data_IF_898958449355
#
_entry.id   IF_898958449355
#
_cell.length_a   1.000
_cell.length_b   1.000
_cell.length_c   1.000
_cell.angle_alpha   90.00
_cell.angle_beta   90.00
_cell.angle_gamma   90.00
#
_symmetry.space_group_name_H-M   'P 1'
#
loop_
_entity.id
_entity.type
_entity.pdbx_description
1 polymer ?
#
# COMPACT_ATOMS: atom_id res chain seq x y z
N UNK A 1 3.44 -14.94 2.56
CA UNK A 1 3.27 -14.09 3.63
C UNK A 1 4.49 -14.08 4.59
N UNK A 2 4.29 -12.78 5.16
CA UNK A 2 4.97 -13.05 6.73
C UNK A 2 4.86 -13.62 7.61
N UNK A 3 5.70 -13.88 8.69
CA UNK A 3 5.22 -14.79 9.55
C UNK A 3 4.77 -13.48 10.69
N UNK A 4 4.20 -14.06 11.50
CA UNK A 4 3.73 -13.10 12.57
C UNK A 4 4.71 -12.09 13.37
N UNK A 5 6.10 -12.88 13.33
CA UNK A 5 6.85 -12.60 14.58
C UNK A 5 7.59 -11.64 13.29
N UNK A 6 7.74 -11.58 11.96
CA UNK A 6 8.13 -10.52 10.64
C UNK A 6 7.51 -9.05 10.43
N UNK A 7 5.99 -9.80 10.76
CA UNK A 7 5.07 -8.51 11.19
C UNK A 7 5.01 -7.73 12.48
N UNK A 8 5.85 -8.04 13.38
CA UNK A 8 5.93 -7.93 14.88
C UNK A 8 7.26 -6.82 14.27
N UNK A 9 7.91 -7.52 14.50
CA UNK A 9 9.69 -6.51 14.04
C UNK A 9 9.18 -5.59 13.19
N UNK A 10 8.44 -5.58 11.92
CA UNK A 10 8.20 -4.92 11.17
C UNK A 10 7.62 -3.33 11.43
N UNK A 11 6.25 -3.75 12.15
CA UNK A 11 5.63 -3.06 12.59
C UNK A 11 6.26 -2.37 14.10
N UNK A 12 7.02 -2.59 14.77
CA UNK A 12 7.88 -2.12 15.95
C UNK A 12 8.61 -0.51 15.52
N UNK A 13 9.82 -1.34 13.42
CA UNK A 13 10.47 -0.85 13.25
C UNK A 13 9.89 0.51 12.27
N UNK A 14 8.82 0.20 11.20
CA UNK A 14 8.23 1.30 10.56
C UNK A 14 6.77 2.51 10.91
N UNK A 15 6.50 1.65 11.97
CA UNK A 15 5.32 2.32 12.48
C UNK A 15 5.45 2.81 13.94
N UNK A 16 6.14 2.22 15.12
CA UNK A 16 6.33 2.40 16.20
C UNK A 16 7.54 3.49 15.99
N UNK A 17 8.20 3.53 15.03
CA UNK A 17 9.58 4.39 15.22
C UNK A 17 11.16 3.90 16.43
N UNK A 18 10.91 2.29 16.52
CA UNK A 18 11.68 1.61 17.45
C UNK A 18 13.12 1.15 17.20
N UNK A 19 14.23 1.61 17.49
CA UNK A 19 15.46 1.42 16.96
C UNK A 19 15.81 -0.38 16.97
N UNK A 20 16.62 -0.57 16.36
CA UNK A 20 16.98 -1.70 16.12
C UNK A 20 17.67 -3.06 18.02
N UNK A 21 17.84 -1.99 18.67
CA UNK A 21 18.43 -2.67 19.86
C UNK A 21 17.02 -2.64 20.55
N UNK A 22 16.33 -1.46 20.90
CA UNK A 22 14.80 -1.64 21.02
C UNK A 22 14.20 -2.69 20.78
N UNK A 23 13.95 -3.07 20.02
CA UNK A 23 13.42 -4.13 18.87
C UNK A 23 14.15 -5.48 19.55
N UNK A 24 15.33 -5.42 19.42
CA UNK A 24 16.01 -6.52 20.28
C UNK A 24 15.83 -7.26 21.37
N UNK A 25 15.65 -6.29 22.45
CA UNK A 25 15.20 -6.27 23.38
C UNK A 25 13.77 -7.15 23.84
N UNK A 26 13.06 -6.24 22.61
CA UNK A 26 11.62 -6.82 23.22
C UNK A 26 11.46 -8.06 22.66
N UNK A 27 12.03 -8.72 21.89
CA UNK A 27 11.85 -9.67 20.85
C UNK A 27 12.85 -10.83 21.33
N UNK A 28 13.57 -10.78 22.27
CA UNK A 28 14.94 -11.30 22.63
C UNK A 28 15.51 -12.25 21.90
N UNK A 29 16.31 -11.56 21.14
CA UNK A 29 17.04 -11.52 19.79
C UNK A 29 18.12 -10.52 19.80
N UNK A 30 18.99 -11.11 19.10
CA UNK A 30 20.46 -10.15 18.63
C UNK A 30 19.85 -9.07 17.71
N UNK A 31 20.56 -7.52 17.93
CA UNK A 31 20.63 -6.62 16.94
C UNK A 31 20.36 -7.05 15.83
N UNK A 32 21.45 -7.97 15.06
CA UNK A 32 21.66 -8.40 13.80
C UNK A 32 20.81 -9.53 13.75
N UNK A 33 19.86 -10.14 14.70
CA UNK A 33 18.86 -10.66 13.89
C UNK A 33 17.42 -9.89 14.05
N UNK A 34 17.37 -8.91 14.52
CA UNK A 34 16.17 -7.52 13.92
C UNK A 34 16.54 -7.18 12.60
N UNK A 35 17.52 -7.00 12.45
CA UNK A 35 18.33 -6.46 11.03
C UNK A 35 17.96 -7.32 9.49
N UNK A 36 18.25 -8.78 9.85
CA UNK A 36 18.21 -9.88 9.08
C UNK A 36 16.84 -10.40 9.16
N UNK A 37 15.80 -10.27 9.90
CA UNK A 37 14.11 -10.20 10.27
C UNK A 37 13.68 -9.48 8.92
N UNK A 38 14.18 -7.63 9.30
CA UNK A 38 13.54 -6.86 8.15
C UNK A 38 13.73 -6.90 7.08
N UNK A 39 15.13 -7.07 6.30
CA UNK A 39 15.62 -7.15 5.06
C UNK A 39 15.02 -8.38 4.42
N UNK A 40 14.26 -9.46 5.12
CA UNK A 40 13.80 -10.75 4.35
C UNK A 40 12.53 -10.40 4.55
N UNK A 41 11.78 -9.70 5.66
CA UNK A 41 10.34 -9.54 5.63
C UNK A 41 10.27 -8.32 3.80
N UNK A 42 10.96 -7.22 3.85
CA UNK A 42 11.17 -6.28 2.80
C UNK A 42 11.62 -7.27 1.09
N UNK A 43 12.66 -8.15 1.63
CA UNK A 43 12.45 -8.71 -0.02
C UNK A 43 11.18 -9.52 -0.46
N UNK A 44 10.45 -9.88 0.61
CA UNK A 44 9.61 -11.03 0.23
C UNK A 44 8.06 -10.07 0.03
N UNK A 45 8.27 -8.55 0.57
CA UNK A 45 7.36 -8.00 0.09
C UNK A 45 7.61 -7.23 -1.18
N UNK A 46 8.87 -7.17 -1.60
CA UNK A 46 8.69 -6.66 -3.14
C UNK A 46 9.14 -7.46 -3.91
N UNK A 47 8.93 -8.93 -3.69
CA UNK A 47 8.78 -10.06 -4.76
C UNK A 47 6.76 -9.90 -4.80
N UNK A 48 6.21 -9.93 -3.36
CA UNK A 48 4.73 -10.34 -3.66
C UNK A 48 4.33 -8.74 -4.50
N UNK A 49 4.82 -7.22 -4.29
CA UNK A 49 4.32 -6.40 -5.20
C UNK A 49 4.66 -6.81 -6.68
N UNK A 50 5.91 -6.98 -6.77
CA UNK A 50 6.32 -7.29 -8.47
C UNK A 50 5.68 -8.12 -9.28
N UNK A 51 5.03 -9.40 -7.98
CA UNK A 51 3.93 -10.13 -8.95
C UNK A 51 2.22 -9.78 -8.96
N UNK A 52 1.96 -9.47 -8.05
CA UNK A 52 1.12 -8.60 -7.92
C UNK A 52 0.71 -7.13 -8.52
N UNK A 53 1.71 -6.19 -8.21
CA UNK A 53 1.60 -5.34 -8.99
C UNK A 53 0.06 -4.15 -7.96
N UNK A 54 0.21 -4.65 -6.70
CA UNK A 54 -1.20 -3.98 -5.90
C UNK A 54 -1.13 -2.66 -5.60
N UNK A 55 0.27 -2.24 -5.55
CA UNK A 55 0.28 -0.81 -4.65
C UNK A 55 0.08 0.20 -5.98
N UNK A 56 0.75 -0.20 -7.05
CA UNK A 56 0.83 0.29 -8.59
C UNK A 56 -1.09 0.52 -8.71
N UNK A 57 -1.45 -0.39 -8.55
CA UNK A 57 -3.24 -0.72 -8.92
C UNK A 57 -3.81 -0.06 -8.37
N UNK A 58 -3.32 0.29 -6.75
CA UNK A 58 -4.44 1.42 -5.70
C UNK A 58 -4.04 2.71 -6.38
N UNK A 59 -2.41 2.97 -6.43
CA UNK A 59 -2.46 4.27 -6.83
C UNK A 59 -3.34 4.90 -7.92
N UNK A 60 -3.02 4.13 -8.97
CA UNK A 60 -4.03 4.04 -9.86
C UNK A 60 -5.15 4.80 -9.99
N UNK A 61 -6.05 4.32 -9.08
CA UNK A 61 -7.34 3.79 -8.63
C UNK A 61 -7.29 5.41 -7.99
N UNK A 62 -6.64 5.54 -7.02
CA UNK A 62 -6.59 6.72 -6.15
C UNK A 62 -6.26 8.33 -6.95
N UNK A 63 -5.60 7.96 -7.65
CA UNK A 63 -5.10 9.53 -8.70
C UNK A 63 -6.26 9.77 -9.18
N UNK A 64 -6.57 8.72 -10.30
CA UNK A 64 -8.27 9.02 -11.11
C UNK A 64 -9.19 9.39 -10.25
N UNK A 65 -9.60 8.93 -9.04
CA UNK A 65 -10.40 9.50 -8.26
C UNK A 65 -10.49 11.15 -7.52
N UNK A 66 -8.92 11.31 -7.37
CA UNK A 66 -8.55 12.52 -6.86
C UNK A 66 -9.00 13.38 -8.54
N UNK A 67 -8.67 13.21 -9.46
CA UNK A 67 -8.55 14.08 -10.52
C UNK A 67 -10.13 14.18 -10.78
N UNK A 68 -11.04 12.79 -11.17
CA UNK A 68 -12.81 13.38 -10.62
C UNK A 68 -13.16 13.91 -9.94
N UNK A 69 -12.62 13.97 -8.64
CA UNK A 69 -13.16 15.13 -7.56
C UNK A 69 -12.80 16.54 -7.70
N UNK A 70 -11.85 16.78 -8.05
CA UNK A 70 -11.35 18.08 -8.67
C UNK A 70 -11.86 18.42 -10.23
N UNK A 71 -12.16 17.58 -11.23
CA UNK A 71 -13.17 18.24 -12.23
C UNK A 71 -14.38 18.64 -11.77
N UNK A 72 -15.05 17.70 -10.83
CA UNK A 72 -16.77 17.84 -10.03
C UNK A 72 -16.57 19.08 -9.29
N UNK A 73 -15.75 19.67 -8.47
CA UNK A 73 -15.30 20.59 -7.81
C UNK A 73 -15.18 21.93 -8.72
N UNK A 74 -14.56 22.08 -9.82
CA UNK A 74 -14.14 23.10 -10.62
C UNK A 74 -15.00 23.07 -11.66
N UNK A 75 -16.36 22.78 -12.18
CA UNK A 75 -17.31 22.11 -13.15
C UNK A 75 -19.04 22.20 -12.68
N UNK A 76 -19.36 23.26 -12.85
CA UNK A 76 -20.95 22.91 -12.81
C UNK A 76 -21.83 23.43 -14.30
N UNK A 77 -22.62 22.79 -15.06
CA UNK A 77 -22.98 21.72 -14.26
C UNK A 77 -22.66 20.31 -15.16
N UNK A 78 -22.60 19.05 -14.28
CA UNK A 78 -22.29 17.43 -14.49
C UNK A 78 -23.35 17.43 -15.43
N UNK A 79 -22.88 17.27 -16.63
CA UNK A 79 -23.89 16.82 -17.73
C UNK A 79 -22.62 16.47 -18.73
N UNK A 80 -21.39 16.80 -18.78
CA UNK A 80 -20.20 16.58 -19.35
C UNK A 80 -20.62 14.76 -19.56
N UNK A 81 -20.54 14.60 -20.34
CA UNK A 81 -20.82 12.86 -20.72
C UNK A 81 -19.07 12.07 -20.32
N UNK A 82 -18.12 13.22 -21.04
CA UNK A 82 -17.15 12.72 -20.42
C UNK A 82 -17.23 12.27 -18.70
N UNK A 83 -17.08 13.06 -17.63
CA UNK A 83 -16.92 12.73 -16.57
C UNK A 83 -17.97 11.51 -15.91
N UNK A 84 -18.93 11.11 -16.41
CA UNK A 84 -19.50 9.99 -16.54
C UNK A 84 -19.02 8.86 -17.22
N UNK A 85 -18.42 9.06 -18.06
CA UNK A 85 -17.52 7.69 -19.02
C UNK A 85 -16.30 7.44 -17.92
N UNK A 86 -15.48 8.44 -17.32
CA UNK A 86 -14.21 8.24 -16.41
C UNK A 86 -15.14 7.76 -15.66
N UNK A 87 -16.28 8.24 -14.84
CA UNK A 87 -16.39 7.21 -13.45
C UNK A 87 -17.00 5.94 -13.57
N UNK A 88 -17.62 5.48 -14.92
CA UNK A 88 -17.75 4.08 -15.33
C UNK A 88 -16.54 3.61 -15.36
N UNK A 89 -15.40 3.72 -16.45
CA UNK A 89 -14.45 3.11 -15.93
C UNK A 89 -13.42 2.91 -14.99
N UNK A 90 -13.46 3.98 -13.69
CA UNK A 90 -13.01 3.56 -12.73
C UNK A 90 -13.65 2.69 -11.79
N UNK A 91 -15.28 2.63 -12.04
CA UNK A 91 -15.87 1.75 -11.09
C UNK A 91 -15.91 0.24 -11.80
N UNK A 92 -15.20 0.13 -13.14
CA UNK A 92 -15.13 -0.97 -13.93
C UNK A 92 -13.87 -1.58 -12.97
N UNK A 93 -13.02 -0.68 -13.42
CA UNK A 93 -11.47 -0.66 -12.94
C UNK A 93 -11.15 -1.34 -11.27
N UNK A 94 -11.99 -0.56 -10.44
CA UNK A 94 -12.15 -1.63 -9.11
C UNK A 94 -12.96 -2.53 -8.82
N UNK A 95 -13.76 -2.69 -9.68
CA UNK A 95 -14.92 -4.50 -9.54
C UNK A 95 -13.96 -5.27 -9.89
N UNK A 96 -12.75 -4.81 -10.80
CA UNK A 96 -11.52 -5.95 -11.33
C UNK A 96 -10.81 -6.18 -10.33
N UNK A 97 -10.76 -5.17 -9.63
CA UNK A 97 -9.20 -5.55 -8.80
C UNK A 97 -10.06 -6.24 -7.58
N UNK A 98 -10.79 -6.72 -7.44
CA UNK A 98 -11.59 -7.31 -6.31
C UNK A 98 -11.94 -8.44 -6.48
N UNK A 99 -12.07 -8.80 -7.68
CA UNK A 99 -12.17 -10.23 -8.39
C UNK A 99 -11.24 -10.77 -8.42
#
# INVERSE_FOLDING_TARGET
MLTEKQQTIMDCYYNKDLSLSEIAENEGISRQGVRDSIKRAEAQLLDMENRLNFVKKIRRIQNKSDDILKEIDTKKPITDLSLIEKIKDLCEETYNFVQ
#
